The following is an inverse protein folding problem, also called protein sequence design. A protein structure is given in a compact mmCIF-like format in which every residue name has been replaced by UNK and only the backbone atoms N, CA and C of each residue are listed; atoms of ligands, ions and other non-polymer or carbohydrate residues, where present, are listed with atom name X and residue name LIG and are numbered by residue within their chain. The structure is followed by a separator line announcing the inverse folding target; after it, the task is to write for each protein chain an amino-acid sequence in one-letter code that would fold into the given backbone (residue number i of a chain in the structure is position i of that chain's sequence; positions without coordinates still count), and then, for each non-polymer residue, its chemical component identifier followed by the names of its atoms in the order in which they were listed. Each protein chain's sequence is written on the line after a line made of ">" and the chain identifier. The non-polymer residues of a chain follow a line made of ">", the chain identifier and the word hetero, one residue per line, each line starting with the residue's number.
data_IF_171297110657
#
_entry.id   IF_171297110657
#
_cell.length_a   1.000
_cell.length_b   1.000
_cell.length_c   1.000
_cell.angle_alpha   90.00
_cell.angle_beta   90.00
_cell.angle_gamma   90.00
#
_symmetry.space_group_name_H-M   'P 1'
#
loop_
_entity.id
_entity.type
_entity.pdbx_description
1 polymer ?
#
# COMPACT_ATOMS: atom_id res chain seq x y z
N UNK A 1 20.44 89.10 54.82
CA UNK A 1 20.31 89.13 53.13
C UNK A 1 20.59 88.11 52.29
N UNK A 2 20.13 87.78 51.43
CA UNK A 2 20.15 86.48 51.18
C UNK A 2 21.82 86.08 50.15
N UNK A 3 21.14 84.52 50.46
CA UNK A 3 22.83 83.57 49.93
C UNK A 3 21.92 82.24 49.46
N UNK A 4 20.66 82.15 49.30
CA UNK A 4 20.23 80.43 49.09
C UNK A 4 19.82 80.19 47.52
N UNK A 5 19.69 81.45 46.70
CA UNK A 5 18.72 81.27 45.29
C UNK A 5 19.85 80.73 44.84
N UNK A 6 21.51 80.94 43.98
CA UNK A 6 21.98 80.48 43.21
C UNK A 6 22.62 78.85 43.31
N UNK A 7 22.51 78.49 44.27
CA UNK A 7 22.59 76.77 44.77
C UNK A 7 21.97 76.63 44.16
N UNK A 8 20.46 76.57 44.09
CA UNK A 8 19.33 75.91 43.65
C UNK A 8 19.03 75.83 42.17
N UNK A 9 19.84 76.99 41.53
CA UNK A 9 19.58 76.60 40.27
C UNK A 9 20.91 76.19 39.47
N UNK A 10 21.53 76.07 39.86
CA UNK A 10 22.88 75.22 39.51
C UNK A 10 22.48 73.86 39.64
N UNK A 11 22.07 73.39 40.75
CA UNK A 11 21.46 71.96 40.98
C UNK A 11 20.37 71.68 40.03
N UNK A 12 19.85 72.00 39.39
CA UNK A 12 18.53 71.94 38.55
C UNK A 12 19.14 71.90 36.89
N UNK A 13 20.08 72.79 36.77
CA UNK A 13 20.98 72.96 35.17
C UNK A 13 21.55 71.58 35.04
N UNK A 14 22.06 71.21 36.60
CA UNK A 14 23.10 69.66 36.47
C UNK A 14 21.99 68.62 36.31
N UNK A 15 20.95 68.63 36.72
CA UNK A 15 20.34 67.32 36.44
C UNK A 15 19.81 67.67 35.12
N UNK A 16 18.83 68.26 34.77
CA UNK A 16 18.95 68.43 33.24
C UNK A 16 20.16 67.81 32.32
N UNK A 17 20.96 68.04 32.77
CA UNK A 17 22.54 67.76 31.91
C UNK A 17 22.37 66.45 31.76
N UNK A 18 22.03 66.02 32.72
CA UNK A 18 22.81 64.65 33.29
C UNK A 18 21.38 63.55 32.65
N UNK A 19 20.22 64.32 32.95
CA UNK A 19 19.04 63.56 31.95
C UNK A 19 19.30 63.92 30.16
N UNK A 20 20.04 64.79 30.00
CA UNK A 20 19.95 64.64 28.60
C UNK A 20 21.05 63.84 28.31
N UNK A 21 22.45 63.49 28.98
CA UNK A 21 23.38 62.58 28.53
C UNK A 21 22.58 61.48 28.37
N UNK A 22 21.39 60.93 29.96
CA UNK A 22 20.78 59.28 29.88
C UNK A 22 20.35 59.56 28.57
N UNK A 23 19.19 60.18 27.94
CA UNK A 23 18.71 60.15 26.84
C UNK A 23 19.50 59.81 25.88
N UNK A 24 20.82 60.25 25.41
CA UNK A 24 21.27 60.67 24.77
C UNK A 24 22.28 58.75 24.42
N UNK A 25 22.27 58.34 25.72
CA UNK A 25 23.09 57.34 25.72
C UNK A 25 22.07 55.80 25.66
N UNK A 26 20.82 56.21 26.01
CA UNK A 26 19.61 55.17 25.58
C UNK A 26 19.24 55.83 24.03
N UNK A 27 19.24 56.69 23.41
CA UNK A 27 19.06 56.41 22.20
C UNK A 27 20.45 55.80 21.55
N UNK A 28 21.34 56.01 21.72
CA UNK A 28 22.75 55.15 21.19
C UNK A 28 22.88 53.84 21.37
N UNK A 29 22.33 53.08 22.79
CA UNK A 29 22.10 51.94 23.04
C UNK A 29 21.12 51.39 22.06
N UNK A 30 19.72 52.03 21.61
CA UNK A 30 18.78 51.53 21.29
C UNK A 30 19.18 51.27 19.68
N UNK A 31 19.90 52.61 19.17
CA UNK A 31 20.24 52.22 17.43
C UNK A 31 21.57 51.15 17.63
N UNK A 32 22.06 50.57 18.42
CA UNK A 32 23.27 49.81 18.37
C UNK A 32 22.19 48.21 18.48
N UNK A 33 21.36 48.27 19.38
CA UNK A 33 20.30 47.22 19.40
C UNK A 33 19.32 47.10 18.22
N UNK A 34 19.07 48.19 17.63
CA UNK A 34 18.46 48.08 16.65
C UNK A 34 19.32 47.33 15.04
N UNK A 35 20.27 47.83 15.47
CA UNK A 35 21.62 47.39 14.48
C UNK A 35 21.79 45.83 14.71
N UNK A 36 22.11 45.74 15.71
CA UNK A 36 22.38 44.19 16.40
C UNK A 36 20.93 43.03 15.81
N UNK A 37 19.95 43.74 15.93
CA UNK A 37 18.63 43.02 15.42
C UNK A 37 18.64 43.00 14.14
N UNK A 38 18.60 43.77 13.50
CA UNK A 38 19.09 43.91 11.74
C UNK A 38 20.37 43.22 11.41
N UNK A 39 21.07 43.06 11.80
CA UNK A 39 22.17 42.04 11.31
C UNK A 39 21.78 40.36 11.95
N UNK A 40 21.18 39.99 12.74
CA UNK A 40 20.56 38.77 13.31
C UNK A 40 19.76 38.24 12.39
N UNK A 41 18.77 39.41 11.82
CA UNK A 41 17.55 39.07 10.66
C UNK A 41 18.31 38.70 9.96
N UNK A 42 18.97 39.19 9.35
CA UNK A 42 19.48 39.12 7.73
C UNK A 42 20.42 37.65 7.84
N UNK A 43 21.11 36.97 9.02
CA UNK A 43 21.65 35.72 9.22
C UNK A 43 20.83 34.61 9.23
N UNK A 44 19.72 35.09 10.15
CA UNK A 44 18.60 34.10 9.77
C UNK A 44 17.78 33.69 8.82
N UNK A 45 17.89 35.11 7.81
CA UNK A 45 17.20 34.91 6.53
C UNK A 45 17.80 34.19 5.57
N UNK A 46 19.36 34.17 5.85
CA UNK A 46 20.48 33.58 4.92
C UNK A 46 20.23 32.01 5.09
N UNK A 47 20.32 31.80 6.47
CA UNK A 47 20.29 30.21 7.07
C UNK A 47 18.98 29.85 6.13
N UNK A 48 17.93 30.16 6.29
CA UNK A 48 17.08 30.00 5.67
C UNK A 48 16.78 29.66 4.20
N UNK A 49 17.26 30.59 3.57
CA UNK A 49 17.58 30.26 2.48
C UNK A 49 18.58 29.09 1.65
N UNK A 50 19.51 29.35 2.95
CA UNK A 50 20.31 28.00 2.43
C UNK A 50 19.61 26.62 2.62
N UNK A 51 18.98 26.58 3.83
CA UNK A 51 17.94 25.41 3.80
C UNK A 51 16.80 24.93 2.87
N UNK A 52 16.47 25.82 2.61
CA UNK A 52 16.02 25.85 1.48
C UNK A 52 16.27 25.52 0.15
N UNK A 53 17.31 25.93 0.13
CA UNK A 53 18.16 25.35 -1.52
C UNK A 53 18.43 24.00 -1.13
N UNK A 54 18.87 23.34 -0.40
CA UNK A 54 19.37 22.05 0.30
C UNK A 54 17.56 21.35 0.29
N UNK A 55 16.98 21.82 0.78
CA UNK A 55 15.62 20.95 0.52
C UNK A 55 15.21 20.69 -0.76
N UNK A 56 14.98 21.86 -1.70
CA UNK A 56 14.94 22.27 -3.13
C UNK A 56 15.90 21.14 -3.84
N UNK A 57 16.94 21.41 -2.94
CA UNK A 57 18.07 20.04 -3.51
C UNK A 57 18.20 18.72 -3.61
N UNK A 58 17.59 17.88 -2.76
CA UNK A 58 17.35 17.14 -2.36
C UNK A 58 15.81 16.42 -3.05
N UNK A 59 14.88 17.40 -2.91
CA UNK A 59 13.47 17.41 -3.83
C UNK A 59 13.79 16.94 -5.11
N UNK A 60 14.83 17.80 -5.95
CA UNK A 60 15.52 17.52 -7.08
C UNK A 60 15.76 16.62 -7.54
N UNK A 61 16.74 15.86 -6.42
CA UNK A 61 17.19 14.29 -6.43
C UNK A 61 16.65 13.13 -6.80
N UNK A 62 15.31 13.54 -5.88
CA UNK A 62 14.36 12.50 -5.65
C UNK A 62 13.17 12.57 -6.66
N UNK A 63 12.88 14.06 -7.84
CA UNK A 63 12.57 13.94 -8.35
C UNK A 63 12.89 13.27 -9.77
N UNK A 64 14.33 13.74 -9.63
CA UNK A 64 15.26 13.15 -10.95
C UNK A 64 15.13 11.44 -10.36
N UNK A 65 15.25 10.83 -9.64
CA UNK A 65 15.13 9.17 -9.17
C UNK A 65 14.28 9.01 -9.85
N UNK A 66 12.62 9.09 -9.11
CA UNK A 66 11.50 9.35 -10.19
C UNK A 66 11.57 9.23 -11.43
N UNK A 67 12.16 10.30 -12.00
CA UNK A 67 12.05 10.27 -13.44
C UNK A 67 12.94 8.98 -14.55
N UNK A 68 13.78 8.89 -13.91
CA UNK A 68 14.88 7.83 -14.22
C UNK A 68 14.33 6.56 -13.96
N UNK A 69 13.46 6.20 -12.73
CA UNK A 69 13.14 4.57 -12.59
C UNK A 69 12.14 4.91 -13.55
N UNK A 70 11.48 5.63 -14.43
CA UNK A 70 10.43 5.63 -15.48
C UNK A 70 9.26 5.49 -15.07
N UNK A 71 8.41 6.07 -14.03
CA UNK A 71 7.00 6.04 -14.48
C UNK A 71 6.18 5.01 -13.95
N UNK A 72 6.88 3.57 -13.06
CA UNK A 72 6.70 2.89 -12.47
C UNK A 72 6.32 2.69 -10.76
N UNK A 73 5.68 4.08 -10.26
CA UNK A 73 5.60 4.24 -9.37
C UNK A 73 4.28 5.04 -9.12
N UNK A 74 3.58 5.69 -10.29
CA UNK A 74 2.67 6.19 -10.31
C UNK A 74 1.34 5.97 -11.34
N UNK A 75 0.75 4.67 -11.24
CA UNK A 75 -0.14 4.83 -12.44
C UNK A 75 -0.32 2.89 -11.70
N UNK A 76 -0.94 2.67 -10.88
CA UNK A 76 -1.98 1.55 -10.63
C UNK A 76 -2.85 1.14 -9.04
N UNK A 77 -3.05 2.82 -8.78
CA UNK A 77 -3.82 2.87 -7.82
C UNK A 77 -5.51 3.94 -8.49
N UNK A 78 -6.35 3.20 -8.92
CA UNK A 78 -7.90 3.77 -9.50
C UNK A 78 -7.95 5.04 -8.39
N UNK A 79 -8.24 6.10 -8.57
CA UNK A 79 -9.14 7.23 -7.51
C UNK A 79 -7.96 7.89 -7.44
N UNK A 80 -7.96 9.21 -6.75
CA UNK A 80 -8.60 10.40 -6.93
C UNK A 80 -7.60 11.45 -7.18
N UNK A 81 -7.27 12.10 -9.32
CA UNK A 81 -7.15 13.78 -9.23
C UNK A 81 -7.91 14.68 -9.14
N UNK A 82 -7.06 15.62 -8.24
CA UNK A 82 -7.98 16.79 -7.75
C UNK A 82 -7.25 17.74 -8.80
N UNK A 83 -8.45 18.84 -9.42
CA UNK A 83 -8.15 19.97 -10.45
C UNK A 83 -8.05 19.81 -12.02
N UNK A 84 -9.01 20.46 -12.58
CA UNK A 84 -9.04 21.21 -13.85
C UNK A 84 -8.24 20.82 -14.70
N UNK A 85 -8.38 20.64 -15.77
CA UNK A 85 -7.93 20.54 -17.22
C UNK A 85 -9.13 19.68 -17.86
N UNK A 86 -9.50 20.41 -19.06
CA UNK A 86 -10.58 19.83 -20.03
C UNK A 86 -9.75 18.57 -21.11
N UNK A 87 -9.97 17.60 -21.10
CA UNK A 87 -10.55 16.77 -22.57
C UNK A 87 -10.33 15.21 -22.25
N UNK A 88 -11.10 14.22 -22.84
CA UNK A 88 -11.21 13.23 -23.26
C UNK A 88 -10.18 11.99 -22.37
N UNK A 89 -10.72 11.26 -21.80
CA UNK A 89 -11.10 9.57 -21.90
C UNK A 89 -11.10 9.08 -20.74
N UNK A 90 -11.60 7.34 -20.99
CA UNK A 90 -11.70 6.46 -19.64
C UNK A 90 -12.89 6.54 -18.82
N UNK A 91 -14.04 5.43 -19.63
CA UNK A 91 -15.24 4.78 -19.12
C UNK A 91 -14.80 3.86 -18.03
N UNK A 92 -14.19 4.02 -17.01
CA UNK A 92 -14.26 2.84 -16.04
C UNK A 92 -15.80 2.68 -15.16
N UNK A 93 -16.00 1.43 -15.31
CA UNK A 93 -17.22 1.36 -15.16
C UNK A 93 -17.05 1.40 -13.50
N UNK A 94 -17.79 2.66 -12.40
CA UNK A 94 -17.94 2.61 -11.19
C UNK A 94 -19.17 1.33 -10.64
N UNK A 95 -18.41 0.46 -10.20
CA UNK A 95 -20.20 -0.86 -8.99
C UNK A 95 -20.75 0.49 -8.75
N UNK A 96 -21.73 -0.15 -8.23
CA UNK A 96 -22.86 0.54 -7.59
C UNK A 96 -22.25 1.17 -6.09
N UNK A 97 -21.47 0.97 -5.80
CA UNK A 97 -21.08 0.99 -4.57
C UNK A 97 -19.56 1.76 -4.87
N UNK A 98 -18.88 2.39 -4.66
CA UNK A 98 -17.39 3.35 -4.50
C UNK A 98 -17.15 3.20 -2.93
N UNK A 99 -16.41 2.07 -2.58
CA UNK A 99 -16.22 2.22 -0.85
C UNK A 99 -14.90 2.48 -0.58
N UNK A 100 -14.04 3.15 -1.70
CA UNK A 100 -12.53 3.78 -1.62
C UNK A 100 -12.03 4.60 -0.17
N UNK A 101 -13.23 5.64 0.08
CA UNK A 101 -13.10 5.82 1.23
C UNK A 101 -13.49 5.62 2.56
N UNK A 102 -14.08 4.52 2.60
CA UNK A 102 -14.48 4.07 3.61
C UNK A 102 -13.83 3.49 4.52
N UNK A 103 -13.71 3.67 6.15
CA UNK A 103 -12.53 3.31 7.11
C UNK A 103 -13.30 1.69 7.40
N UNK A 104 -12.26 1.01 8.30
CA UNK A 104 -11.91 -0.20 8.43
C UNK A 104 -13.45 -0.80 8.99
N UNK A 105 -13.87 0.24 10.24
CA UNK A 105 -14.66 -0.21 11.23
C UNK A 105 -16.19 0.16 10.41
N UNK A 106 -16.12 0.67 9.22
CA UNK A 106 -17.54 0.57 8.60
C UNK A 106 -17.45 -0.08 7.72
N UNK A 107 -17.12 -0.85 7.17
CA UNK A 107 -16.62 -1.63 6.15
C UNK A 107 -17.06 -2.99 7.34
N UNK A 108 -16.45 -3.22 8.25
CA UNK A 108 -16.92 -4.50 9.28
C UNK A 108 -17.75 -4.51 9.71
N UNK A 109 -19.02 -3.21 10.26
CA UNK A 109 -19.98 -3.04 10.71
C UNK A 109 -21.04 -3.45 9.84
N UNK A 110 -20.66 -2.86 8.74
CA UNK A 110 -21.72 -3.05 7.56
C UNK A 110 -21.59 -4.66 6.97
N UNK A 111 -20.69 -5.28 7.20
CA UNK A 111 -20.38 -7.04 7.10
C UNK A 111 -21.59 -7.98 7.91
N UNK A 112 -21.15 -7.10 9.21
CA UNK A 112 -21.48 -8.03 9.76
C UNK A 112 -23.36 -7.21 10.53
N UNK A 113 -23.81 -6.21 10.25
CA UNK A 113 -25.30 -5.38 10.28
C UNK A 113 -26.35 -5.54 8.72
N UNK A 114 -25.33 -5.50 7.43
CA UNK A 114 -26.50 -5.48 6.77
C UNK A 114 -26.70 -6.85 5.87
N UNK A 115 -27.81 -6.67 5.12
CA UNK A 115 -27.62 -8.14 4.56
C UNK A 115 -28.15 -7.60 2.82
N UNK A 116 -27.66 -6.57 2.31
CA UNK A 116 -27.81 -6.51 1.04
C UNK A 116 -25.99 -7.39 0.15
N UNK A 117 -26.70 -7.93 -0.18
CA UNK A 117 -25.90 -9.16 -1.39
C UNK A 117 -24.81 -8.13 -1.89
N UNK A 118 -24.95 -7.27 -2.69
CA UNK A 118 -24.27 -6.38 -3.40
C UNK A 118 -23.33 -5.43 -2.77
N UNK A 119 -23.74 -5.23 -1.58
CA UNK A 119 -23.41 -3.94 -0.24
C UNK A 119 -21.74 -4.70 -0.20
N UNK A 120 -22.40 -6.29 0.16
CA UNK A 120 -21.24 -6.75 1.14
C UNK A 120 -20.90 -7.72 -0.11
N UNK A 121 -20.96 -7.46 -0.89
CA UNK A 121 -19.66 -7.83 -2.06
C UNK A 121 -18.77 -7.03 -2.37
N UNK A 122 -19.36 -5.52 -2.65
CA UNK A 122 -18.71 -4.56 -2.57
C UNK A 122 -17.29 -4.31 -1.53
N UNK A 123 -17.96 -4.63 -0.39
CA UNK A 123 -17.46 -4.86 1.21
C UNK A 123 -16.29 -5.94 0.99
N UNK A 124 -16.70 -6.77 0.60
CA UNK A 124 -15.38 -8.20 0.49
C UNK A 124 -14.04 -7.61 -0.95
N UNK A 125 -14.71 -6.93 -1.97
CA UNK A 125 -13.85 -6.84 -2.65
C UNK A 125 -12.64 -5.62 -2.56
N UNK A 126 -13.32 -4.63 -2.04
CA UNK A 126 -12.59 -3.50 -1.47
C UNK A 126 -11.48 -4.17 -0.15
N UNK A 127 -11.84 -4.77 0.76
CA UNK A 127 -10.87 -5.30 1.60
C UNK A 127 -9.77 -5.97 1.09
N UNK A 128 -9.79 -7.03 -0.08
CA UNK A 128 -8.92 -8.02 -1.23
C UNK A 128 -8.53 -6.34 -2.15
N UNK A 129 -9.16 -5.33 -2.70
CA UNK A 129 -8.56 -5.10 -2.87
C UNK A 129 -6.98 -4.14 -2.36
N UNK A 130 -7.75 -3.66 -0.82
CA UNK A 130 -6.34 -2.41 -0.02
C UNK A 130 -5.24 -4.23 0.58
N UNK A 131 -6.05 -5.01 0.90
CA UNK A 131 -4.74 -6.35 1.11
C UNK A 131 -3.95 -6.60 0.04
N UNK A 132 -3.87 -6.39 -1.30
CA UNK A 132 -3.25 -6.56 -2.32
C UNK A 132 -2.36 -5.11 -2.35
N UNK A 133 -2.93 -3.90 -2.34
CA UNK A 133 -2.22 -3.00 -2.50
C UNK A 133 -0.79 -3.12 -0.93
N UNK A 134 -1.73 -3.19 0.21
CA UNK A 134 -0.69 -3.93 1.59
C UNK A 134 0.69 -4.46 1.13
N UNK A 135 0.28 -5.66 0.28
CA UNK A 135 0.89 -6.74 0.19
C UNK A 135 2.26 -6.44 -0.64
N UNK A 136 1.72 -5.36 -1.81
CA UNK A 136 2.84 -5.01 -2.80
C UNK A 136 3.72 -3.76 -2.15
N UNK A 137 3.18 -3.23 -1.28
CA UNK A 137 4.12 -2.30 -0.79
C UNK A 137 5.05 -3.19 0.24
N UNK A 138 4.45 -4.18 1.11
CA UNK A 138 5.53 -5.12 2.02
C UNK A 138 5.79 -5.49 1.16
N UNK A 139 6.05 -5.95 0.08
CA UNK A 139 6.99 -7.18 -0.75
C UNK A 139 8.25 -6.03 -1.45
N UNK A 140 7.71 -4.60 -1.73
CA UNK A 140 8.61 -3.87 -2.14
C UNK A 140 9.22 -2.70 -0.60
N UNK A 141 8.76 -2.79 0.20
CA UNK A 141 9.87 -2.19 1.36
C UNK A 141 10.56 -3.23 2.43
N UNK A 142 10.29 -4.53 1.69
CA UNK A 142 10.92 -5.68 2.91
C UNK A 142 12.33 -5.82 2.53
N UNK A 143 13.21 -6.13 3.50
CA UNK A 143 14.54 -6.30 3.58
C UNK A 143 14.81 -7.12 2.41
N UNK A 144 15.88 -7.07 1.71
CA UNK A 144 16.54 -7.88 0.60
C UNK A 144 16.61 -9.39 1.24
N UNK A 145 16.96 -10.07 2.49
CA UNK A 145 17.43 -11.20 3.64
C UNK A 145 15.82 -11.86 3.96
N UNK A 146 14.50 -10.60 4.02
CA UNK A 146 13.15 -10.96 4.34
C UNK A 146 12.68 -11.68 3.04
N UNK A 147 13.04 -10.85 1.67
CA UNK A 147 12.49 -11.04 0.91
C UNK A 147 13.11 -12.30 -0.29
N UNK A 148 14.53 -12.41 0.08
CA UNK A 148 14.68 -13.80 -0.35
C UNK A 148 14.44 -15.25 0.37
N UNK A 149 13.71 -15.00 1.69
CA UNK A 149 13.15 -16.16 2.68
C UNK A 149 11.85 -16.51 2.16
N UNK A 150 10.77 -15.88 1.75
CA UNK A 150 9.56 -15.31 1.17
C UNK A 150 9.09 -16.15 0.19
N UNK A 151 8.69 -17.40 0.41
CA UNK A 151 8.03 -18.17 -0.78
C UNK A 151 6.97 -17.52 -1.41
N UNK A 152 6.99 -17.95 -2.94
CA UNK A 152 6.06 -17.06 -3.81
C UNK A 152 4.27 -17.43 -3.49
N UNK A 153 3.63 -17.17 -2.97
CA UNK A 153 2.43 -17.61 -2.21
C UNK A 153 1.15 -18.39 -3.36
N UNK A 154 1.54 -18.29 -4.35
CA UNK A 154 1.54 -18.83 -5.66
C UNK A 154 1.99 -19.17 -6.50
N UNK A 155 2.40 -20.64 -7.53
CA UNK A 155 2.83 -20.93 -8.73
C UNK A 155 2.83 -19.49 -9.60
N UNK A 156 4.23 -19.38 -10.52
CA UNK A 156 4.18 -18.67 -10.96
C UNK A 156 3.39 -18.49 -12.48
N UNK A 157 3.09 -19.59 -12.75
CA UNK A 157 1.79 -19.35 -13.61
C UNK A 157 0.85 -19.32 -13.28
N UNK A 158 0.35 -19.03 -12.19
CA UNK A 158 -0.89 -17.93 -11.75
C UNK A 158 -0.48 -16.41 -12.14
N UNK A 159 0.49 -15.97 -11.14
CA UNK A 159 0.93 -14.39 -11.75
C UNK A 159 1.68 -14.05 -12.68
N UNK A 160 1.61 -15.09 -13.68
CA UNK A 160 2.06 -14.72 -15.41
C UNK A 160 1.07 -15.05 -16.10
N UNK A 161 -0.30 -15.35 -16.00
CA UNK A 161 -1.61 -15.26 -16.54
C UNK A 161 -2.14 -14.25 -15.70
N UNK A 162 -1.97 -13.74 -14.65
CA UNK A 162 -2.67 -12.56 -14.10
C UNK A 162 -1.53 -11.33 -15.01
N UNK A 163 -0.61 -11.53 -15.40
CA UNK A 163 -0.12 -10.04 -15.78
C UNK A 163 -0.33 -10.24 -17.66
N UNK A 164 -0.87 -11.10 -18.15
CA UNK A 164 -1.72 -11.67 -19.54
C UNK A 164 -2.63 -10.90 -19.74
N UNK A 165 -3.75 -11.06 -18.49
CA UNK A 165 -4.72 -10.91 -18.67
C UNK A 165 -5.00 -9.50 -18.82
N UNK A 166 -4.24 -8.54 -18.65
CA UNK A 166 -4.58 -7.03 -19.22
C UNK A 166 -5.01 -6.85 -20.48
N UNK A 167 -5.74 -7.48 -20.95
CA UNK A 167 -6.67 -7.26 -21.56
C UNK A 167 -7.73 -5.96 -21.81
N UNK A 168 -8.18 -5.31 -22.28
CA UNK A 168 -9.47 -4.48 -22.13
C UNK A 168 -10.13 -5.09 -22.04
N UNK A 169 -10.86 -5.01 -21.02
CA UNK A 169 -12.27 -5.39 -20.27
C UNK A 169 -12.99 -5.09 -21.15
N UNK A 170 -13.47 -6.72 -22.38
CA UNK A 170 -14.41 -6.69 -23.16
C UNK A 170 -15.75 -6.49 -21.82
N UNK A 171 -16.39 -5.71 -22.76
CA UNK A 171 -17.95 -5.32 -21.57
C UNK A 171 -18.60 -6.42 -20.93
N UNK A 172 -18.43 -5.91 -20.00
CA UNK A 172 -18.82 -6.82 -18.51
C UNK A 172 -20.63 -6.51 -19.27
N UNK A 173 -21.65 -7.02 -20.21
CA UNK A 173 -22.85 -7.14 -20.30
C UNK A 173 -23.54 -7.49 -18.98
N UNK A 174 -24.19 -6.57 -18.04
CA UNK A 174 -24.31 -6.97 -17.21
C UNK A 174 -25.84 -6.80 -17.38
N UNK A 175 -25.93 -8.30 -17.56
CA UNK A 175 -27.69 -8.95 -17.26
C UNK A 175 -27.78 -9.17 -15.78
N UNK A 176 -28.41 -8.51 -15.31
CA UNK A 176 -28.80 -8.66 -13.84
C UNK A 176 -30.76 -8.95 -13.85
N UNK A 177 -31.01 -9.76 -12.82
CA UNK A 177 -30.56 -10.19 -11.77
C UNK A 177 -30.98 -11.89 -11.41
N UNK A 178 -29.55 -12.42 -11.71
CA UNK A 178 -29.49 -13.50 -11.32
C UNK A 178 -28.13 -13.46 -10.46
N UNK A 179 -27.90 -13.69 -9.50
CA UNK A 179 -26.50 -13.80 -8.37
C UNK A 179 -26.02 -14.30 -9.66
N UNK A 180 -24.72 -13.60 -10.60
CA UNK A 180 -23.69 -14.69 -11.61
C UNK A 180 -23.34 -16.00 -10.81
N UNK A 181 -23.74 -16.91 -10.51
CA UNK A 181 -22.89 -17.79 -9.97
C UNK A 181 -21.20 -18.28 -9.93
N UNK A 182 -20.77 -17.43 -10.61
CA UNK A 182 -19.60 -17.29 -10.72
C UNK A 182 -19.34 -15.97 -9.36
N UNK A 183 -19.83 -15.69 -8.66
CA UNK A 183 -19.75 -14.84 -7.37
C UNK A 183 -19.66 -15.67 -6.40
N UNK A 184 -20.73 -16.64 -6.49
CA UNK A 184 -21.03 -17.62 -4.88
C UNK A 184 -20.42 -18.96 -4.77
N UNK A 185 -19.81 -19.61 -6.34
CA UNK A 185 -19.60 -20.91 -6.86
C UNK A 185 -18.38 -21.39 -5.67
N UNK A 186 -18.03 -22.04 -5.19
CA UNK A 186 -17.12 -22.81 -4.58
C UNK A 186 -16.43 -23.86 -5.88
N UNK A 187 -15.21 -23.38 -6.61
CA UNK A 187 -14.17 -24.00 -7.03
C UNK A 187 -12.75 -24.48 -6.86
N UNK A 188 -12.45 -25.70 -7.11
CA UNK A 188 -10.98 -26.20 -6.40
C UNK A 188 -10.25 -26.47 -7.69
N UNK A 189 -9.20 -26.28 -7.31
CA UNK A 189 -7.60 -25.94 -8.42
C UNK A 189 -6.84 -26.78 -7.92
N UNK A 190 -6.09 -27.60 -8.95
CA UNK A 190 -5.05 -28.12 -8.94
C UNK A 190 -3.69 -27.85 -9.43
N UNK A 191 -2.83 -27.36 -9.06
CA UNK A 191 -1.50 -27.04 -9.98
C UNK A 191 -0.17 -27.36 -9.23
N UNK A 192 0.51 -27.88 -10.71
CA UNK A 192 2.23 -28.58 -10.14
C UNK A 192 3.02 -27.47 -10.41
N UNK A 193 3.91 -27.48 -9.55
CA UNK A 193 4.72 -26.73 -10.13
C UNK A 193 6.56 -27.04 -9.84
N UNK A 194 7.31 -26.23 -10.85
CA UNK A 194 8.96 -26.89 -10.49
C UNK A 194 9.42 -25.42 -9.59
N UNK A 195 10.40 -26.35 -8.43
CA UNK A 195 11.13 -25.37 -7.80
C UNK A 195 12.47 -24.81 -9.14
N UNK A 196 12.60 -23.53 -9.20
CA UNK A 196 13.53 -22.99 -9.58
C UNK A 196 14.87 -23.75 -9.82
N UNK A 197 14.98 -24.07 -8.37
CA UNK A 197 16.30 -25.07 -7.86
C UNK A 197 16.56 -26.12 -8.69
N UNK A 198 14.99 -26.95 -9.23
CA UNK A 198 15.31 -28.23 -10.24
C UNK A 198 15.14 -27.74 -11.44
N UNK A 199 14.96 -26.95 -12.15
CA UNK A 199 14.64 -26.56 -13.01
C UNK A 199 16.45 -26.57 -13.90
N UNK A 200 17.59 -25.62 -13.41
CA UNK A 200 18.57 -25.97 -13.78
C UNK A 200 19.53 -27.77 -13.19
N UNK A 201 18.80 -28.51 -12.62
CA UNK A 201 19.82 -29.68 -12.47
C UNK A 201 19.30 -30.47 -13.95
N UNK A 202 18.21 -30.53 -14.34
CA UNK A 202 17.24 -30.75 -15.55
C UNK A 202 18.39 -30.75 -16.86
N UNK A 203 18.97 -29.44 -17.21
CA UNK A 203 19.59 -29.69 -18.21
C UNK A 203 21.11 -30.23 -17.99
N UNK A 204 21.64 -30.53 -17.15
CA UNK A 204 22.76 -31.17 -17.59
C UNK A 204 23.01 -32.80 -17.39
N UNK A 205 21.80 -33.26 -16.99
CA UNK A 205 22.00 -35.21 -16.24
C UNK A 205 20.85 -35.97 -17.45
N UNK A 206 21.46 -36.57 -17.93
CA UNK A 206 20.58 -38.07 -18.63
C UNK A 206 19.88 -39.02 -17.29
N UNK A 207 19.34 -38.20 -16.16
CA UNK A 207 19.12 -38.97 -15.17
C UNK A 207 17.42 -39.29 -14.92
N UNK A 208 17.05 -40.28 -15.16
CA UNK A 208 15.63 -40.81 -15.47
C UNK A 208 14.59 -40.28 -14.63
N UNK A 209 14.97 -40.13 -13.16
CA UNK A 209 13.93 -39.20 -12.06
C UNK A 209 13.03 -38.67 -12.23
N UNK A 210 11.98 -38.72 -12.33
CA UNK A 210 10.69 -38.08 -12.44
C UNK A 210 11.11 -36.68 -11.73
N UNK A 211 10.82 -35.23 -11.94
CA UNK A 211 11.53 -33.97 -11.74
C UNK A 211 10.13 -33.94 -10.16
N UNK A 212 10.39 -33.73 -9.44
CA UNK A 212 10.02 -34.07 -8.02
C UNK A 212 9.03 -32.50 -8.09
N UNK A 213 7.32 -31.77 -8.71
CA UNK A 213 7.01 -31.34 -8.47
C UNK A 213 6.51 -30.69 -7.15
N UNK A 214 6.34 -29.72 -6.88
CA UNK A 214 5.64 -28.94 -5.96
C UNK A 214 4.01 -29.59 -6.08
N UNK A 215 2.75 -29.22 -5.12
CA UNK A 215 1.86 -29.39 -5.80
C UNK A 215 0.77 -28.23 -4.79
N UNK A 216 0.25 -27.34 -5.83
CA UNK A 216 -0.39 -26.32 -5.30
C UNK A 216 -1.92 -26.61 -5.45
N UNK A 217 -2.95 -26.64 -4.18
CA UNK A 217 -3.89 -27.00 -4.50
C UNK A 217 -4.86 -25.36 -3.95
N UNK A 218 -5.87 -25.11 -4.49
CA UNK A 218 -6.50 -24.11 -3.91
C UNK A 218 -8.17 -24.19 -3.97
N UNK A 219 -9.01 -23.44 -3.17
CA UNK A 219 -10.20 -23.31 -2.97
C UNK A 219 -10.84 -21.92 -3.13
N UNK A 220 -11.72 -21.64 -4.10
CA UNK A 220 -12.01 -20.56 -4.29
C UNK A 220 -13.52 -20.32 -3.64
N UNK A 221 -13.82 -19.12 -3.02
CA UNK A 221 -15.49 -18.94 -3.02
C UNK A 221 -15.54 -18.22 -3.71
N UNK A 222 -16.44 -17.73 -5.19
CA UNK A 222 -16.41 -17.18 -6.15
C UNK A 222 -15.08 -16.73 -6.70
N UNK A 223 -14.91 -15.12 -6.43
CA UNK A 223 -13.39 -14.78 -7.15
C UNK A 223 -12.23 -15.01 -6.17
N UNK A 224 -12.59 -15.08 -4.85
CA UNK A 224 -11.61 -15.14 -4.21
C UNK A 224 -11.00 -16.38 -2.72
N UNK A 225 -9.55 -16.78 -2.69
CA UNK A 225 -9.26 -17.58 -2.34
C UNK A 225 -9.71 -17.90 -1.07
N UNK A 226 -9.94 -18.97 -0.15
CA UNK A 226 -11.38 -19.34 0.91
C UNK A 226 -9.85 -20.37 1.66
N UNK A 227 -9.23 -21.27 0.77
CA UNK A 227 -8.30 -22.77 1.51
C UNK A 227 -7.37 -22.78 0.53
N UNK A 228 -5.89 -23.03 0.62
CA UNK A 228 -5.00 -22.96 -0.11
C UNK A 228 -4.01 -24.24 0.82
N UNK A 229 -3.39 -25.24 0.14
CA UNK A 229 -2.50 -25.97 -0.01
C UNK A 229 -1.16 -26.00 -0.57
N UNK A 230 -0.29 -25.83 -0.18
CA UNK A 230 1.55 -26.02 -0.94
C UNK A 230 1.96 -27.30 -0.33
N UNK A 231 2.32 -28.22 -0.79
CA UNK A 231 2.98 -29.15 -0.53
C UNK A 231 3.93 -29.33 -1.74
N UNK A 232 4.93 -29.14 -0.79
CA UNK A 232 6.52 -29.70 -1.52
C UNK A 232 7.42 -31.34 -1.43
N UNK A 233 7.85 -31.37 -2.08
CA UNK A 233 8.27 -32.96 -2.04
C UNK A 233 9.19 -33.26 -1.19
N UNK A 234 9.67 -32.08 -0.64
CA UNK A 234 10.82 -32.25 0.60
C UNK A 234 10.58 -31.68 2.02
N UNK A 235 9.49 -30.91 2.22
CA UNK A 235 8.73 -30.03 3.02
C UNK A 235 7.22 -30.39 3.35
N UNK A 236 6.99 -30.45 4.94
CA UNK A 236 5.58 -30.81 5.81
C UNK A 236 4.81 -29.87 4.50
N UNK A 237 3.48 -30.11 4.18
CA UNK A 237 2.63 -29.43 3.57
C UNK A 237 2.12 -28.35 4.51
N UNK A 238 1.69 -27.23 4.02
CA UNK A 238 1.58 -26.13 4.30
C UNK A 238 -0.15 -25.94 4.07
N UNK A 239 -0.77 -25.85 5.22
CA UNK A 239 -2.49 -25.35 5.15
C UNK A 239 -2.53 -23.97 4.97
N UNK A 240 -3.48 -23.20 4.72
CA UNK A 240 -3.37 -21.79 4.92
C UNK A 240 -5.18 -21.54 4.58
N UNK A 241 -6.25 -20.67 5.21
CA UNK A 241 -6.88 -20.70 5.54
C UNK A 241 -7.23 -18.74 5.60
N UNK A 242 -8.48 -18.31 4.79
CA UNK A 242 -8.63 -17.04 4.51
C UNK A 242 -9.23 -16.73 5.97
N UNK A 243 -8.82 -14.97 6.55
CA UNK A 243 -9.15 -14.42 7.64
C UNK A 243 -8.08 -15.03 8.68
N UNK A 244 -7.29 -16.28 8.58
CA UNK A 244 -5.90 -16.19 9.49
C UNK A 244 -4.64 -15.76 8.73
N UNK A 245 -4.60 -16.77 7.02
CA UNK A 245 -3.46 -16.54 6.90
C UNK A 245 -3.50 -15.76 5.23
N UNK A 246 -4.04 -15.00 5.54
CA UNK A 246 -4.79 -13.97 4.25
C UNK A 246 -3.14 -12.91 3.53
N UNK A 247 -2.12 -13.16 4.88
CA UNK A 247 -0.69 -12.86 4.60
C UNK A 247 0.13 -13.72 3.98
N UNK A 248 -0.20 -14.89 3.68
CA UNK A 248 0.59 -15.97 2.66
C UNK A 248 -0.28 -16.36 1.60
N UNK A 249 -1.43 -16.23 1.93
CA UNK A 249 -2.51 -16.75 0.82
C UNK A 249 -2.31 -15.82 -0.56
N UNK A 250 -2.70 -16.81 -1.80
CA UNK A 250 -2.92 -16.09 -3.01
C UNK A 250 -4.04 -14.60 -2.70
N UNK A 251 -3.41 -13.29 -3.53
CA UNK A 251 -3.69 -12.58 -3.42
C UNK A 251 -4.45 -11.92 -4.92
N UNK A 252 -4.47 -13.10 -5.95
CA UNK A 252 -5.12 -12.63 -7.31
C UNK A 252 -6.64 -13.38 -7.25
N UNK A 253 -7.51 -12.64 -7.65
CA UNK A 253 -8.48 -13.07 -8.05
C UNK A 253 -8.49 -14.28 -8.98
N UNK A 254 -9.95 -14.98 -8.86
CA UNK A 254 -10.22 -16.14 -10.21
C UNK A 254 -9.92 -15.77 -11.50
N UNK A 255 -10.46 -14.89 -11.79
CA UNK A 255 -11.11 -14.59 -13.14
C UNK A 255 -9.50 -14.11 -14.16
N UNK A 256 -8.40 -13.37 -12.66
CA UNK A 256 -7.09 -13.31 -13.45
C UNK A 256 -6.05 -14.05 -13.33
N UNK A 257 -6.46 -15.66 -12.43
CA UNK A 257 -5.60 -15.83 -12.25
C UNK A 257 -5.15 -17.13 -13.77
N UNK A 258 -6.19 -16.91 -14.15
CA UNK A 258 -6.21 -17.83 -15.36
C UNK A 258 -6.19 -19.35 -15.41
N UNK A 259 -6.71 -19.77 -13.93
CA UNK A 259 -6.92 -21.16 -13.88
C UNK A 259 -8.40 -21.80 -14.71
N UNK A 260 -9.21 -20.98 -14.50
CA UNK A 260 -10.59 -21.21 -15.49
C UNK A 260 -10.46 -21.94 -16.90
N UNK A 261 -9.45 -21.52 -17.57
CA UNK A 261 -8.79 -21.60 -18.69
C UNK A 261 -7.56 -23.06 -18.74
N UNK A 262 -6.92 -23.07 -17.70
CA UNK A 262 -6.15 -24.37 -18.03
C UNK A 262 -6.94 -25.72 -17.40
N UNK A 263 -6.67 -25.96 -18.72
CA UNK A 263 -7.52 -27.74 -18.87
C UNK A 263 -6.43 -28.78 -18.20
N UNK A 264 -7.23 -29.36 -16.87
CA UNK A 264 -6.93 -30.18 -16.14
C UNK A 264 -6.40 -29.34 -14.85
N UNK A 265 -6.89 -28.25 -14.74
CA UNK A 265 -6.55 -27.28 -13.82
C UNK A 265 -7.75 -27.26 -12.63
N UNK A 266 -8.61 -27.58 -12.88
CA UNK A 266 -9.77 -27.42 -12.40
C UNK A 266 -9.68 -29.36 -11.55
N UNK A 267 -10.55 -29.09 -10.42
CA UNK A 267 -11.02 -30.77 -9.68
C UNK A 267 -12.24 -30.67 -9.04
N UNK A 268 -12.28 -31.52 -8.29
CA UNK A 268 -13.99 -32.04 -7.67
C UNK A 268 -13.54 -31.49 -6.14
N UNK A 269 -14.64 -31.32 -5.62
CA UNK A 269 -14.66 -30.58 -4.06
C UNK A 269 -14.26 -31.76 -3.30
N UNK A 270 -14.59 -33.02 -3.63
CA UNK A 270 -14.51 -34.31 -2.75
C UNK A 270 -12.76 -34.62 -2.91
N UNK A 271 -12.06 -34.21 -4.33
CA UNK A 271 -10.80 -34.55 -4.15
C UNK A 271 -9.98 -33.57 -3.53
N UNK A 272 -10.61 -32.31 -3.57
CA UNK A 272 -10.27 -31.17 -2.59
C UNK A 272 -10.01 -31.37 -1.05
N UNK A 273 -11.14 -31.79 -0.69
CA UNK A 273 -11.99 -32.10 0.81
C UNK A 273 -11.05 -33.32 1.50
N UNK A 274 -11.14 -34.48 0.23
CA UNK A 274 -10.23 -35.92 1.00
C UNK A 274 -8.40 -35.39 1.07
N UNK A 275 -7.48 -34.63 0.19
CA UNK A 275 -6.29 -34.02 0.80
C UNK A 275 -6.11 -33.17 1.84
N UNK A 276 -7.18 -32.46 1.91
CA UNK A 276 -6.96 -31.26 3.10
C UNK A 276 -7.64 -31.89 3.90
N UNK A 277 -8.13 -32.74 4.23
CA UNK A 277 -8.83 -33.39 5.47
C UNK A 277 -7.38 -34.59 5.87
N UNK A 278 -6.70 -35.34 4.65
CA UNK A 278 -5.95 -36.18 5.10
C UNK A 278 -4.68 -35.48 5.56
N UNK A 279 -4.09 -33.89 5.08
CA UNK A 279 -3.39 -33.16 5.92
C UNK A 279 -3.22 -32.36 7.54
N UNK A 280 -4.55 -32.98 7.79
CA UNK A 280 -5.21 -32.41 9.37
C UNK A 280 -6.02 -31.27 9.04
N UNK A 281 -6.44 -30.49 7.92
CA UNK A 281 -6.87 -29.54 7.86
C UNK A 281 -8.62 -29.71 8.26
N UNK A 282 -9.26 -28.67 8.99
CA UNK A 282 -10.40 -28.30 9.44
C UNK A 282 -11.66 -28.54 8.50
N UNK A 283 -13.00 -29.06 8.46
CA UNK A 283 -13.99 -29.04 7.47
C UNK A 283 -14.06 -27.77 7.91
N UNK A 284 -14.99 -27.78 6.29
CA UNK A 284 -15.28 -26.00 6.42
C UNK A 284 -16.38 -25.62 6.64
N UNK A 285 -16.49 -24.99 7.87
CA UNK A 285 -17.52 -24.44 8.62
C UNK A 285 -18.62 -23.75 7.88
N UNK A 286 -19.71 -24.51 7.63
CA UNK A 286 -20.59 -24.13 7.37
C UNK A 286 -21.04 -23.47 7.86
N UNK A 287 -21.32 -22.34 7.62
CA UNK A 287 -22.26 -20.96 8.60
C UNK A 287 -23.62 -21.47 8.60
N UNK A 288 -23.72 -21.90 10.24
CA UNK A 288 -25.17 -22.38 10.54
C UNK A 288 -25.97 -21.18 11.07
N UNK A 289 -27.17 -20.80 10.83
CA UNK A 289 -27.88 -19.34 11.12
C UNK A 289 -27.74 -20.00 12.84
#
# INVERSE_FOLDING_TARGET
>A
MCKMGGACVSQLMRKQLAEEREKEEKRFKAEMAAEAQRAEALRIEEEKRMAAAERERLDAAIATRLSRDGGGAMMDTPTTSMSSGSSSDSMKPKGKYDLSNWRYAELRDTINTSTDMDLLLACKEEFHRRLRIYNAWKSRNQSVTERESAAPRAPNAVYANAQNTRVPQQERTIIAPQVNPALTMQRYFKVPFSRPADIYKNNNNNDTRVPQQGLWYAHFNGQWIQRQIEMHPNKTPVLLVAGRDDLHMCEIPLDQTGLTRKKGAEILESEFETVWLHLGGAPLQKWRP
#
